data_IF_668902256466
#
_entry.id   IF_668902256466
#
_cell.length_a   1.000
_cell.length_b   1.000
_cell.length_c   1.000
_cell.angle_alpha   90.00
_cell.angle_beta   90.00
_cell.angle_gamma   90.00
#
_symmetry.space_group_name_H-M   'P 1'
#
loop_
_entity.id
_entity.type
_entity.pdbx_description
1 polymer ?
#
# COMPACT_ATOMS: atom_id res chain seq x y z
N UNK A 1 13.97 66.63 1.80
CA UNK A 1 14.02 66.20 0.50
C UNK A 1 13.47 64.73 0.17
N UNK A 2 13.15 63.99 1.55
CA UNK A 2 12.37 62.79 1.28
C UNK A 2 11.26 62.20 0.59
N UNK A 3 10.48 63.38 0.76
CA UNK A 3 8.69 63.22 -0.09
C UNK A 3 9.21 62.93 -1.82
N UNK A 4 10.06 63.59 -2.33
CA UNK A 4 9.93 63.21 -3.52
C UNK A 4 10.74 62.15 -3.96
N UNK A 5 11.40 60.94 -2.95
CA UNK A 5 11.79 59.70 -3.31
C UNK A 5 11.09 58.71 -3.10
N UNK A 6 9.79 59.25 -2.06
CA UNK A 6 8.70 58.36 -1.59
C UNK A 6 7.68 58.41 -2.83
N UNK A 7 7.29 59.61 -3.59
CA UNK A 7 6.39 59.23 -4.97
C UNK A 7 7.01 58.93 -5.86
N UNK A 8 8.65 58.79 -6.35
CA UNK A 8 9.01 57.85 -7.35
C UNK A 8 8.89 56.43 -6.89
N UNK A 9 9.16 55.88 -5.65
CA UNK A 9 8.64 54.25 -5.33
C UNK A 9 7.22 54.06 -5.43
N UNK A 10 6.27 54.93 -4.96
CA UNK A 10 4.61 54.61 -5.23
C UNK A 10 4.52 54.82 -6.85
N UNK A 11 4.86 55.65 -7.58
CA UNK A 11 4.82 55.23 -8.82
C UNK A 11 5.57 54.93 -9.80
N UNK A 12 5.95 54.02 -8.97
CA UNK A 12 7.20 52.34 -9.91
C UNK A 12 6.30 51.16 -9.15
N UNK A 13 5.79 51.39 -8.21
CA UNK A 13 4.47 49.90 -7.55
C UNK A 13 3.37 49.83 -8.35
N UNK A 14 2.55 51.18 -8.39
CA UNK A 14 1.66 51.55 -8.72
C UNK A 14 1.20 51.77 -10.12
N UNK A 15 2.19 51.48 -11.15
CA UNK A 15 2.43 51.84 -12.51
C UNK A 15 1.48 50.34 -13.15
N UNK A 16 0.64 50.71 -13.70
CA UNK A 16 -0.49 49.82 -14.46
C UNK A 16 0.86 49.19 -15.35
N UNK A 17 0.57 48.16 -15.70
CA UNK A 17 1.61 47.84 -16.90
C UNK A 17 0.83 48.09 -18.32
N UNK A 18 1.80 48.20 -18.29
CA UNK A 18 0.97 48.44 -20.21
C UNK A 18 0.82 47.24 -20.73
N UNK A 19 -0.55 47.17 -20.89
CA UNK A 19 -1.20 46.81 -21.55
C UNK A 19 -0.99 46.04 -23.34
N UNK A 20 0.48 45.88 -23.27
CA UNK A 20 0.66 45.47 -24.71
C UNK A 20 1.19 43.61 -24.86
N UNK A 21 0.93 42.74 -23.51
CA UNK A 21 1.61 41.31 -23.73
C UNK A 21 -0.09 41.17 -23.47
N UNK A 22 -0.69 40.17 -24.95
CA UNK A 22 -1.83 39.85 -24.89
C UNK A 22 -1.77 38.57 -24.01
N UNK A 23 -3.47 38.24 -23.26
CA UNK A 23 -2.90 37.34 -22.35
C UNK A 23 -2.42 35.84 -22.39
N UNK A 24 -1.77 35.32 -22.44
CA UNK A 24 -1.77 33.88 -22.82
C UNK A 24 -3.44 33.12 -22.24
N UNK A 25 -3.21 32.69 -23.85
CA UNK A 25 -4.39 31.74 -24.07
C UNK A 25 -4.05 30.11 -22.98
N UNK A 26 -4.91 29.61 -22.13
CA UNK A 26 -4.47 28.39 -22.09
C UNK A 26 -4.71 27.02 -22.64
N UNK A 27 -5.55 27.55 -23.71
CA UNK A 27 -6.15 27.00 -25.07
C UNK A 27 -5.32 26.81 -25.93
N UNK A 28 -4.59 25.60 -26.98
CA UNK A 28 -4.60 25.39 -28.52
C UNK A 28 -5.95 25.20 -28.46
N UNK A 29 -6.74 26.11 -29.66
CA UNK A 29 -7.48 25.66 -30.23
C UNK A 29 -7.08 24.86 -31.58
N UNK A 30 -7.66 23.84 -31.79
CA UNK A 30 -6.58 22.52 -32.46
C UNK A 30 -7.58 21.20 -32.33
N UNK A 31 -8.34 20.90 -32.76
CA UNK A 31 -9.09 19.67 -33.04
C UNK A 31 -9.85 18.88 -32.43
N UNK A 32 -11.01 20.14 -31.54
CA UNK A 32 -11.94 19.60 -30.22
C UNK A 32 -13.16 18.75 -30.98
N UNK A 33 -12.81 18.53 -32.53
CA UNK A 33 -13.79 17.30 -32.98
C UNK A 33 -13.60 15.41 -32.72
N UNK A 34 -12.67 15.63 -31.77
CA UNK A 34 -12.45 14.14 -31.51
C UNK A 34 -12.19 13.93 -30.30
N UNK A 35 -12.20 14.39 -29.39
CA UNK A 35 -11.55 14.64 -28.04
C UNK A 35 -13.11 14.25 -27.16
N UNK A 36 -13.47 12.68 -26.48
CA UNK A 36 -14.30 12.93 -25.57
C UNK A 36 -13.57 12.81 -23.77
N UNK A 37 -14.01 13.79 -23.13
CA UNK A 37 -13.28 14.18 -21.83
C UNK A 37 -11.88 14.26 -22.12
N UNK A 38 -11.50 15.19 -22.53
CA UNK A 38 -9.83 15.37 -23.07
C UNK A 38 -9.16 14.22 -23.42
N UNK A 39 -9.42 13.02 -23.70
CA UNK A 39 -9.00 11.83 -24.53
C UNK A 39 -9.52 11.53 -26.19
N UNK A 40 -8.58 11.54 -26.96
CA UNK A 40 -9.03 11.28 -28.33
C UNK A 40 -9.64 9.78 -28.91
N UNK A 41 -10.60 10.07 -29.30
CA UNK A 41 -12.01 8.95 -29.41
C UNK A 41 -11.69 7.75 -29.63
N UNK A 42 -10.39 7.89 -31.23
CA UNK A 42 -9.72 6.68 -31.55
C UNK A 42 -9.13 5.26 -30.28
N UNK A 43 -8.40 6.43 -29.44
CA UNK A 43 -7.40 5.31 -28.79
C UNK A 43 -8.76 4.70 -27.54
N UNK A 44 -10.01 5.20 -27.18
CA UNK A 44 -11.12 5.02 -26.52
C UNK A 44 -11.64 3.42 -27.28
N UNK A 45 -12.00 3.97 -28.78
CA UNK A 45 -11.94 2.55 -29.86
C UNK A 45 -11.21 1.38 -29.80
N UNK A 46 -9.86 1.92 -30.19
CA UNK A 46 -9.04 0.60 -29.59
C UNK A 46 -9.48 0.29 -28.51
N UNK A 47 -8.97 0.55 -27.23
CA UNK A 47 -9.12 0.23 -26.29
C UNK A 47 -10.41 -0.56 -26.34
N UNK A 48 -11.58 -0.67 -26.54
CA UNK A 48 -12.66 -1.21 -26.04
C UNK A 48 -12.78 -2.40 -27.29
N UNK A 49 -12.03 -2.59 -28.44
CA UNK A 49 -11.07 -3.60 -29.38
C UNK A 49 -10.58 -4.69 -28.56
N UNK A 50 -9.86 -4.00 -27.45
CA UNK A 50 -8.99 -4.83 -26.86
C UNK A 50 -9.79 -5.68 -26.00
N UNK A 51 -10.89 -5.42 -25.13
CA UNK A 51 -11.42 -6.10 -24.46
C UNK A 51 -11.89 -7.45 -24.65
N UNK A 52 -11.41 -8.23 -23.58
CA UNK A 52 -11.97 -9.41 -23.82
C UNK A 52 -13.47 -10.08 -23.91
N UNK A 53 -13.59 -11.41 -24.00
CA UNK A 53 -15.23 -11.37 -24.23
C UNK A 53 -16.07 -11.26 -22.68
N UNK A 54 -15.40 -11.85 -21.78
CA UNK A 54 -15.31 -11.95 -20.16
C UNK A 54 -15.77 -9.95 -20.16
N UNK A 55 -14.63 -9.46 -20.26
CA UNK A 55 -14.63 -7.90 -19.88
C UNK A 55 -16.02 -7.48 -20.69
N UNK A 56 -16.74 -7.48 -21.37
CA UNK A 56 -17.60 -7.15 -22.68
C UNK A 56 -18.80 -7.69 -21.70
N UNK A 57 -19.13 -8.86 -21.02
CA UNK A 57 -19.90 -9.10 -20.60
C UNK A 57 -20.21 -8.95 -19.23
N UNK A 58 -19.57 -8.10 -18.72
CA UNK A 58 -19.47 -7.90 -17.32
C UNK A 58 -19.60 -6.17 -17.67
N UNK A 59 -19.56 -5.56 -18.36
CA UNK A 59 -19.49 -4.51 -18.20
C UNK A 59 -21.22 -3.87 -19.36
N UNK A 60 -21.69 -4.95 -19.73
CA UNK A 60 -22.91 -5.25 -20.02
C UNK A 60 -23.74 -5.81 -19.09
N UNK A 61 -22.96 -6.59 -18.43
CA UNK A 61 -24.39 -6.52 -16.81
C UNK A 61 -23.98 -5.86 -15.93
N UNK A 62 -23.17 -4.40 -15.64
CA UNK A 62 -22.86 -3.41 -15.41
C UNK A 62 -22.73 -3.32 -14.07
N UNK A 63 -21.61 -4.87 -14.05
CA UNK A 63 -20.43 -5.05 -13.00
C UNK A 63 -19.18 -4.02 -12.71
N UNK A 64 -18.28 -3.85 -11.70
CA UNK A 64 -17.66 -3.09 -11.74
C UNK A 64 -16.47 -4.24 -11.78
N UNK A 65 -15.40 -3.75 -12.37
CA UNK A 65 -13.74 -4.73 -12.46
C UNK A 65 -13.80 -5.15 -11.90
N UNK A 66 -12.98 -6.44 -11.43
CA UNK A 66 -12.51 -7.18 -9.89
C UNK A 66 -11.37 -6.13 -9.42
N UNK A 67 -11.30 -5.64 -7.98
CA UNK A 67 -10.01 -5.22 -7.94
C UNK A 67 -9.19 -5.41 -7.78
N UNK A 68 -7.60 -5.03 -7.96
CA UNK A 68 -6.30 -5.70 -8.11
C UNK A 68 -6.41 -6.47 -6.97
N UNK A 69 -6.72 -6.33 -6.20
CA UNK A 69 -6.35 -7.06 -4.53
C UNK A 69 -7.74 -8.33 -4.44
N UNK A 70 -8.99 -8.12 -5.12
CA UNK A 70 -9.63 -9.45 -5.04
C UNK A 70 -9.09 -10.06 -6.62
N UNK A 71 -8.22 -9.94 -6.84
CA UNK A 71 -7.64 -10.72 -8.60
C UNK A 71 -6.66 -11.71 -7.88
N UNK A 72 -5.94 -10.66 -7.53
CA UNK A 72 -4.58 -11.24 -6.46
C UNK A 72 -4.93 -12.52 -5.43
N UNK A 73 -6.26 -11.69 -4.62
CA UNK A 73 -6.34 -12.81 -3.57
C UNK A 73 -7.38 -14.17 -3.71
N UNK A 74 -7.96 -13.91 -5.02
CA UNK A 74 -8.87 -15.19 -5.53
C UNK A 74 -7.30 -16.05 -6.58
N UNK A 75 -6.49 -15.93 -7.45
CA UNK A 75 -4.98 -16.15 -7.56
C UNK A 75 -4.43 -17.07 -6.70
N UNK A 76 -4.25 -16.19 -5.51
CA UNK A 76 -4.29 -17.09 -4.21
C UNK A 76 -4.96 -18.12 -3.91
N UNK A 77 -5.74 -18.01 -3.46
CA UNK A 77 -7.31 -18.59 -2.95
C UNK A 77 -7.21 -20.00 -3.73
N UNK A 78 -7.37 -20.18 -5.00
CA UNK A 78 -7.09 -21.44 -5.98
C UNK A 78 -5.83 -21.94 -6.17
N UNK A 79 -4.82 -21.44 -5.86
CA UNK A 79 -3.17 -22.24 -5.40
C UNK A 79 -3.76 -23.18 -4.27
N UNK A 80 -4.69 -22.58 -3.25
CA UNK A 80 -4.99 -23.42 -2.14
C UNK A 80 -5.80 -24.20 -2.11
N UNK A 81 -6.90 -24.21 -2.85
CA UNK A 81 -8.12 -24.91 -3.33
C UNK A 81 -8.80 -24.29 -2.16
N UNK A 82 -9.03 -22.89 -1.56
CA UNK A 82 -9.79 -22.42 -1.10
C UNK A 82 -11.04 -21.58 -1.31
N UNK A 83 -12.31 -21.64 -1.32
CA UNK A 83 -13.40 -21.07 -2.04
C UNK A 83 -12.80 -19.39 -1.63
N UNK A 84 -12.90 -18.73 -2.54
CA UNK A 84 -13.52 -16.86 -2.16
C UNK A 84 -14.75 -16.65 -2.70
N UNK A 85 -15.45 -16.20 -2.16
CA UNK A 85 -16.39 -15.99 -2.06
C UNK A 85 -16.40 -14.54 -2.48
N UNK A 86 -16.67 -14.68 -3.72
CA UNK A 86 -16.46 -13.45 -4.85
C UNK A 86 -18.19 -12.60 -4.69
N UNK A 87 -18.42 -11.65 -4.13
CA UNK A 87 -19.83 -11.13 -3.62
C UNK A 87 -20.49 -11.51 -5.04
N UNK A 88 -20.67 -11.66 -6.22
CA UNK A 88 -21.52 -12.21 -7.19
C UNK A 88 -20.58 -12.87 -8.23
N UNK A 89 -20.14 -13.82 -7.83
CA UNK A 89 -19.84 -14.89 -8.62
C UNK A 89 -21.25 -15.63 -8.43
N UNK A 90 -22.02 -16.67 -9.41
CA UNK A 90 -22.85 -17.25 -9.62
C UNK A 90 -22.12 -18.35 -9.49
N UNK A 91 -22.30 -19.06 -8.12
CA UNK A 91 -22.69 -20.77 -8.11
C UNK A 91 -22.64 -21.56 -9.59
N UNK A 92 -21.20 -21.48 -10.05
CA UNK A 92 -21.01 -22.49 -11.06
C UNK A 92 -19.67 -23.46 -10.86
N UNK A 93 -18.85 -22.95 -9.55
CA UNK A 93 -17.84 -23.91 -8.32
C UNK A 93 -18.76 -24.58 -7.90
N UNK A 94 -19.53 -24.61 -6.89
CA UNK A 94 -19.87 -25.14 -5.92
C UNK A 94 -20.14 -26.64 -5.93
N UNK A 95 -20.38 -27.09 -6.95
CA UNK A 95 -20.51 -28.24 -7.51
C UNK A 95 -19.34 -29.71 -7.18
N UNK A 96 -18.13 -28.75 -7.35
CA UNK A 96 -17.11 -29.49 -7.26
C UNK A 96 -15.98 -29.82 -5.86
N UNK A 97 -16.25 -28.42 -5.08
CA UNK A 97 -16.31 -28.52 -3.80
C UNK A 97 -16.82 -29.61 -2.57
N UNK A 98 -17.63 -29.73 -3.26
CA UNK A 98 -18.50 -31.27 -2.11
C UNK A 98 -18.15 -32.59 -2.98
N UNK A 99 -17.75 -32.76 -4.04
CA UNK A 99 -17.31 -34.20 -4.64
C UNK A 99 -15.87 -34.02 -3.93
N UNK A 100 -15.12 -32.96 -4.13
CA UNK A 100 -13.75 -33.14 -3.26
C UNK A 100 -13.69 -33.29 -1.72
N UNK A 101 -14.49 -32.59 -1.12
CA UNK A 101 -15.11 -32.73 -0.07
C UNK A 101 -15.42 -34.47 0.48
N UNK A 102 -16.33 -34.77 -0.03
CA UNK A 102 -16.76 -36.10 -0.33
C UNK A 102 -16.00 -37.42 -0.33
N UNK A 103 -14.56 -37.06 -1.14
CA UNK A 103 -13.60 -37.45 -1.59
C UNK A 103 -12.70 -37.58 -0.25
N UNK A 104 -12.59 -36.75 0.24
CA UNK A 104 -11.68 -36.04 2.00
C UNK A 104 -12.39 -37.08 2.77
N UNK A 105 -13.82 -37.07 2.54
CA UNK A 105 -14.32 -37.20 4.03
C UNK A 105 -14.83 -38.89 4.11
N UNK A 106 -14.49 -39.95 2.45
CA UNK A 106 -14.22 -41.21 2.66
C UNK A 106 -12.74 -41.30 3.06
N UNK A 107 -11.43 -40.76 2.39
CA UNK A 107 -10.30 -41.02 3.18
C UNK A 107 -10.22 -40.87 4.65
N UNK A 108 -10.42 -39.40 5.38
CA UNK A 108 -9.60 -39.00 6.71
C UNK A 108 -11.12 -39.82 7.48
N UNK A 109 -12.04 -39.34 7.16
CA UNK A 109 -13.73 -39.73 7.60
C UNK A 109 -14.33 -38.06 8.19
N UNK A 110 -15.67 -38.70 8.43
CA UNK A 110 -16.54 -37.25 8.60
C UNK A 110 -15.13 -36.42 9.48
N UNK A 111 -15.27 -34.95 9.79
CA UNK A 111 -14.69 -34.26 10.39
C UNK A 111 -15.71 -33.45 11.11
N UNK A 112 -16.23 -34.32 11.49
CA UNK A 112 -17.27 -33.69 13.20
C UNK A 112 -16.61 -32.94 14.43
N UNK A 113 -15.24 -33.47 13.86
CA UNK A 113 -14.14 -32.75 15.24
C UNK A 113 -12.93 -32.17 14.84
N UNK A 114 -12.88 -31.22 15.35
CA UNK A 114 -11.80 -29.75 14.88
C UNK A 114 -10.45 -31.19 14.91
N UNK A 115 -9.82 -31.38 13.87
CA UNK A 115 -8.16 -31.83 14.06
C UNK A 115 -7.55 -31.45 15.03
N UNK A 116 -7.12 -32.04 16.29
CA UNK A 116 -7.09 -31.53 17.73
C UNK A 116 -5.39 -31.86 16.93
N UNK A 117 -4.74 -30.32 16.83
CA UNK A 117 -3.07 -30.41 16.21
C UNK A 117 -2.25 -31.31 17.45
N UNK A 118 -2.24 -32.42 17.86
CA UNK A 118 -1.47 -33.27 18.34
C UNK A 118 -0.07 -33.43 17.92
N UNK A 119 0.67 -32.31 18.40
CA UNK A 119 2.11 -32.05 18.01
C UNK A 119 2.63 -32.17 18.92
N UNK A 120 3.67 -33.19 18.95
CA UNK A 120 3.91 -34.75 20.10
C UNK A 120 5.06 -33.74 20.64
N UNK A 121 5.85 -33.35 21.44
CA UNK A 121 6.90 -32.62 22.23
C UNK A 121 8.00 -32.94 21.48
N UNK A 122 8.56 -33.91 20.84
CA UNK A 122 9.53 -34.08 19.84
C UNK A 122 9.23 -33.20 18.87
N UNK A 123 8.36 -33.48 17.89
CA UNK A 123 8.16 -32.54 17.16
C UNK A 123 8.63 -30.92 17.68
N UNK A 124 7.82 -30.63 18.58
CA UNK A 124 8.12 -28.83 18.84
C UNK A 124 10.01 -28.86 18.57
N UNK A 125 10.11 -29.91 19.94
CA UNK A 125 11.78 -29.69 20.25
C UNK A 125 12.31 -29.58 18.73
N UNK A 126 12.30 -30.69 17.91
CA UNK A 126 12.79 -30.72 16.26
C UNK A 126 12.77 -29.62 15.75
N UNK A 127 11.49 -28.72 15.87
CA UNK A 127 11.08 -27.62 15.21
C UNK A 127 12.14 -26.27 16.11
N UNK A 128 11.85 -26.13 17.28
CA UNK A 128 12.67 -25.34 17.78
C UNK A 128 14.14 -25.41 17.69
N UNK A 129 14.97 -26.38 17.40
CA UNK A 129 16.12 -26.56 16.87
C UNK A 129 16.25 -25.89 15.80
N UNK A 130 15.60 -26.14 14.94
CA UNK A 130 15.89 -25.81 13.71
C UNK A 130 15.62 -24.10 13.23
N UNK A 131 14.61 -23.58 14.10
CA UNK A 131 14.26 -22.35 14.42
C UNK A 131 15.18 -21.24 14.98
N UNK A 132 15.51 -22.18 16.29
CA UNK A 132 16.71 -21.39 17.20
C UNK A 132 18.03 -21.45 16.19
N UNK A 133 18.30 -22.15 15.35
CA UNK A 133 19.49 -22.24 15.12
C UNK A 133 19.64 -21.44 13.72
N UNK A 134 18.88 -20.97 13.11
CA UNK A 134 18.51 -20.02 11.91
C UNK A 134 18.56 -18.38 12.11
N UNK A 135 17.81 -18.43 13.85
CA UNK A 135 17.81 -16.99 13.88
C UNK A 135 18.52 -16.45 14.63
N UNK A 136 19.56 -17.11 15.55
CA UNK A 136 20.55 -16.92 15.86
C UNK A 136 21.86 -17.08 14.96
N UNK A 137 22.34 -17.82 13.68
CA UNK A 137 22.97 -16.94 12.46
C UNK A 137 22.59 -15.98 12.12
N UNK A 138 21.17 -15.69 11.51
CA UNK A 138 21.38 -14.74 10.77
C UNK A 138 21.46 -12.72 11.96
N UNK A 139 21.13 -13.12 13.02
CA UNK A 139 21.10 -12.28 13.88
C UNK A 139 22.90 -11.76 14.37
N UNK A 140 23.73 -13.17 14.18
CA UNK A 140 25.44 -13.09 14.70
C UNK A 140 25.70 -12.65 13.51
N UNK A 141 25.53 -13.44 12.27
CA UNK A 141 26.01 -12.29 10.77
C UNK A 141 25.37 -11.36 10.40
N UNK A 142 24.15 -10.04 10.79
CA UNK A 142 24.23 -9.40 10.66
C UNK A 142 24.60 -8.17 11.88
N UNK A 143 24.57 -8.96 13.33
CA UNK A 143 25.90 -7.96 14.02
C UNK A 143 27.19 -7.97 13.02
N UNK A 144 27.88 -8.88 13.02
CA UNK A 144 28.98 -9.15 12.39
C UNK A 144 29.17 -8.03 11.12
N UNK A 145 28.27 -7.99 10.39
CA UNK A 145 28.11 -7.19 9.25
C UNK A 145 28.00 -5.64 9.71
N UNK A 146 27.37 -5.17 10.64
CA UNK A 146 27.60 -4.27 11.44
C UNK A 146 28.67 -3.47 11.79
N UNK A 147 29.17 -4.80 12.94
CA UNK A 147 30.26 -4.12 13.87
C UNK A 147 31.71 -4.20 12.07
N UNK A 148 31.96 -5.01 11.06
CA UNK A 148 32.54 -4.52 9.89
C UNK A 148 32.39 -2.97 9.41
N UNK A 149 30.98 -2.69 9.49
CA UNK A 149 30.88 -1.33 9.31
C UNK A 149 31.40 0.26 9.83
N UNK A 150 30.51 0.04 11.25
CA UNK A 150 30.35 1.07 11.88
C UNK A 150 32.15 0.90 12.89
N UNK A 151 32.36 -0.63 13.39
CA UNK A 151 32.76 -0.87 14.57
C UNK A 151 32.35 -1.29 15.68
N UNK A 152 32.67 -1.28 16.75
CA UNK A 152 32.21 -1.66 18.01
C UNK A 152 31.26 -0.68 18.31
N UNK A 153 30.28 -0.92 19.26
CA UNK A 153 29.30 0.12 19.45
C UNK A 153 30.18 0.75 20.53
N UNK A 154 29.86 1.90 20.36
CA UNK A 154 30.35 2.64 21.92
C UNK A 154 29.89 2.75 23.11
N UNK A 155 30.80 2.06 24.12
CA UNK A 155 30.31 1.69 25.58
C UNK A 155 28.68 2.95 25.92
N UNK A 156 27.81 2.03 26.39
CA UNK A 156 26.57 2.99 26.68
C UNK A 156 27.58 3.96 27.94
N UNK A 157 27.03 5.43 27.18
CA UNK A 157 27.26 6.36 27.79
C UNK A 157 26.47 6.83 28.46
N UNK A 158 26.20 6.87 29.64
CA UNK A 158 25.19 7.32 30.80
C UNK A 158 25.35 8.74 30.20
N UNK A 159 24.54 9.24 29.69
CA UNK A 159 23.88 10.67 29.35
C UNK A 159 23.37 11.49 30.39
N UNK A 160 24.20 11.97 31.50
CA UNK A 160 24.13 12.90 32.76
C UNK A 160 23.61 14.12 32.10
N UNK A 161 22.56 13.90 32.09
CA UNK A 161 21.23 15.29 31.59
C UNK A 161 21.92 16.52 33.11
N UNK A 162 22.18 17.51 32.97
CA UNK A 162 22.12 18.73 33.42
C UNK A 162 21.07 19.04 33.92
N UNK A 163 21.25 19.62 35.52
CA UNK A 163 20.02 20.20 36.08
C UNK A 163 18.77 21.05 35.16
N UNK A 164 19.88 21.63 34.75
CA UNK A 164 18.78 22.52 33.50
C UNK A 164 18.28 21.91 32.59
N UNK A 165 18.65 20.59 32.33
CA UNK A 165 17.78 20.02 31.00
C UNK A 165 16.87 19.00 31.46
N UNK A 166 17.00 18.81 33.10
CA UNK A 166 15.94 17.62 33.94
C UNK A 166 14.71 18.80 33.68
N UNK A 167 15.57 20.42 34.70
CA UNK A 167 13.62 21.02 35.04
C UNK A 167 13.22 21.57 33.43
N UNK A 168 14.23 21.57 32.08
CA UNK A 168 13.55 21.26 30.92
C UNK A 168 12.31 20.60 30.54
N UNK A 169 12.40 19.45 30.56
CA UNK A 169 11.97 17.99 30.78
C UNK A 169 10.96 18.06 31.25
N UNK A 170 10.91 18.63 32.83
CA UNK A 170 10.31 18.37 33.80
C UNK A 170 8.97 19.78 33.43
N UNK A 171 9.41 20.86 33.27
CA UNK A 171 8.20 21.86 32.09
C UNK A 171 7.62 21.29 31.19
N UNK A 172 8.26 20.57 29.79
CA UNK A 172 7.62 20.23 29.06
C UNK A 172 6.43 18.97 29.20
N UNK A 173 6.85 18.07 30.35
CA UNK A 173 5.91 17.34 30.56
C UNK A 173 4.67 17.88 31.38
N UNK A 174 4.42 18.68 32.04
CA UNK A 174 3.64 19.30 32.70
C UNK A 174 3.26 19.81 31.65
N UNK A 175 3.33 20.91 30.44
CA UNK A 175 2.35 21.04 29.55
C UNK A 175 1.76 20.12 28.84
N UNK A 176 2.42 19.08 28.19
CA UNK A 176 1.95 17.50 27.78
C UNK A 176 0.87 16.49 28.55
N UNK A 177 1.01 16.64 30.25
CA UNK A 177 -0.06 16.12 30.98
C UNK A 177 -0.91 15.87 31.38
N UNK A 178 -1.32 17.59 30.81
CA UNK A 178 -2.83 17.90 31.10
C UNK A 178 -4.08 17.77 29.66
N UNK A 179 -3.76 16.87 28.97
CA UNK A 179 -4.78 16.57 27.77
C UNK A 179 -4.94 14.95 27.99
#
# INVERSE_FOLDING_TARGET
>A
METRKNAHRLNRIFRKPKVMVAPRSWREEGDENHLHGGVPLALLNAMVQELTDEDKTLAAAQQDPPSVLQEELAKRAARFGLPVDVPNSTAAGAADGNAALQKRMERFGSTKTMPALVVDELTLKAREARFKTQEGSAMDEAMQKRLARFGAAPAPVELKLSEADREAMARRESRFASC
#
